data_IF_305234672058
#
_entry.id   IF_305234672058
#
_cell.length_a   1.000
_cell.length_b   1.000
_cell.length_c   1.000
_cell.angle_alpha   90.00
_cell.angle_beta   90.00
_cell.angle_gamma   90.00
#
_symmetry.space_group_name_H-M   'P 1'
#
loop_
_entity.id
_entity.type
_entity.pdbx_description
1 polymer ?
#
# COMPACT_ATOMS: atom_id res chain seq x y z
N UNK A 1 14.74 3.99 -8.11
CA UNK A 1 14.85 3.73 -6.67
C UNK A 1 14.60 2.31 -6.64
N UNK A 2 15.36 1.98 -5.19
CA UNK A 2 15.14 0.43 -4.74
C UNK A 2 13.84 0.64 -3.91
N UNK A 3 13.15 -0.58 -3.85
CA UNK A 3 11.53 -0.68 -2.94
C UNK A 3 12.14 -0.06 -1.74
N UNK A 4 12.81 -0.28 -1.13
CA UNK A 4 13.41 0.36 0.24
C UNK A 4 13.18 1.93 0.04
N UNK A 5 13.50 2.81 -0.59
CA UNK A 5 13.86 3.96 -0.64
C UNK A 5 12.33 4.36 -1.78
N UNK A 6 11.84 3.61 -1.42
CA UNK A 6 10.38 3.92 -2.14
C UNK A 6 9.30 4.07 -1.10
N UNK A 7 9.58 3.10 -0.19
CA UNK A 7 9.24 3.09 0.94
C UNK A 7 9.38 4.06 2.16
N UNK A 8 10.29 4.20 1.87
CA UNK A 8 10.85 5.65 2.86
C UNK A 8 9.99 6.91 2.27
N UNK A 9 10.18 7.10 0.94
CA UNK A 9 9.16 8.19 1.07
C UNK A 9 7.61 8.07 1.27
N UNK A 10 7.47 6.74 0.97
CA UNK A 10 5.75 6.42 1.71
C UNK A 10 5.23 6.68 3.13
N UNK A 11 6.29 6.26 3.88
CA UNK A 11 6.43 6.11 4.78
C UNK A 11 6.46 7.52 5.68
N UNK A 12 7.23 8.11 5.04
CA UNK A 12 7.26 9.87 5.79
C UNK A 12 6.10 10.65 4.90
N UNK A 13 5.92 10.31 3.94
CA UNK A 13 4.26 10.87 3.54
C UNK A 13 3.51 10.46 4.44
N UNK A 14 2.99 9.47 4.77
CA UNK A 14 1.91 8.85 5.68
C UNK A 14 1.92 9.35 7.22
N UNK A 15 3.70 9.95 7.58
CA UNK A 15 3.45 10.54 8.96
C UNK A 15 2.63 11.94 9.09
N UNK A 16 3.09 12.60 7.99
CA UNK A 16 2.91 13.82 7.39
C UNK A 16 1.15 14.08 7.41
N UNK A 17 0.67 13.70 6.64
CA UNK A 17 -0.71 12.71 6.10
C UNK A 17 -1.28 13.06 7.89
N UNK A 18 -0.84 12.11 8.86
CA UNK A 18 -1.71 11.69 9.65
C UNK A 18 -1.50 12.75 11.14
N UNK A 19 -0.18 13.71 10.91
CA UNK A 19 0.09 14.57 11.57
C UNK A 19 -1.61 15.81 11.36
N UNK A 20 -1.31 16.08 9.87
CA UNK A 20 -2.26 16.95 9.59
C UNK A 20 -3.47 16.71 10.07
N UNK A 21 -4.14 15.44 9.44
CA UNK A 21 -5.44 14.87 8.98
C UNK A 21 -5.80 14.28 10.80
N UNK A 22 -5.12 13.84 11.08
CA UNK A 22 -5.51 12.71 12.11
C UNK A 22 -6.31 11.20 11.68
N UNK A 23 -6.74 10.27 12.85
CA UNK A 23 -7.75 9.68 12.35
C UNK A 23 -9.19 9.52 12.45
N UNK A 24 -9.79 8.50 11.68
CA UNK A 24 -11.19 8.80 11.80
C UNK A 24 -12.10 9.10 10.17
N UNK A 25 -11.13 9.33 9.02
CA UNK A 25 -11.41 9.61 7.65
C UNK A 25 -11.68 8.88 6.40
N UNK A 26 -12.46 8.62 5.92
CA UNK A 26 -12.62 7.74 4.99
C UNK A 26 -11.58 6.86 4.35
N UNK A 27 -10.75 5.70 4.25
CA UNK A 27 -10.04 4.99 3.19
C UNK A 27 -9.81 6.16 1.65
N UNK A 28 -10.75 6.79 1.28
CA UNK A 28 -10.64 7.23 -0.32
C UNK A 28 -10.01 8.53 -0.01
N UNK A 29 -10.06 8.85 0.78
CA UNK A 29 -9.53 10.88 1.49
C UNK A 29 -8.00 10.38 1.53
N UNK A 30 -7.75 9.34 2.44
CA UNK A 30 -6.36 8.98 2.78
C UNK A 30 -5.41 8.57 1.59
N UNK A 31 -6.06 7.83 0.60
CA UNK A 31 -5.59 7.85 -1.05
C UNK A 31 -5.30 8.41 -1.42
N UNK A 32 -6.03 9.39 -1.73
CA UNK A 32 -5.97 10.54 -2.39
C UNK A 32 -5.33 11.66 -2.07
N UNK A 33 -5.14 11.84 -1.11
CA UNK A 33 -4.10 12.25 -0.22
C UNK A 33 -2.78 12.00 0.05
N UNK A 34 -2.64 10.78 -0.13
CA UNK A 34 -0.79 9.98 0.12
C UNK A 34 -0.80 10.24 -1.75
N UNK A 35 -1.40 9.79 -2.88
CA UNK A 35 -0.82 9.90 -3.82
C UNK A 35 -0.81 11.23 -4.67
N UNK A 36 -1.80 11.87 -4.04
CA UNK A 36 -1.19 13.58 -4.52
C UNK A 36 -0.03 13.92 -4.02
N UNK A 37 0.39 14.02 -2.55
CA UNK A 37 1.26 13.83 -2.32
C UNK A 37 2.57 13.38 -2.86
N UNK A 38 3.01 12.05 -3.11
CA UNK A 38 3.94 11.64 -3.54
C UNK A 38 4.13 11.80 -4.97
N UNK A 39 3.00 12.43 -5.76
CA UNK A 39 3.47 12.84 -7.46
C UNK A 39 4.08 14.10 -6.99
N UNK A 40 3.40 15.01 -6.19
CA UNK A 40 4.64 16.40 -5.67
C UNK A 40 6.07 15.80 -5.12
N UNK A 41 6.11 14.63 -4.98
CA UNK A 41 7.53 14.52 -4.77
C UNK A 41 8.42 13.85 -5.80
N UNK A 42 7.20 13.43 -7.10
CA UNK A 42 8.05 13.62 -8.60
C UNK A 42 7.98 11.28 -8.47
N UNK A 43 6.98 11.20 -7.35
CA UNK A 43 6.81 9.85 -7.80
C UNK A 43 6.09 9.37 -8.80
N UNK A 44 6.34 8.17 -9.55
CA UNK A 44 5.11 7.79 -9.95
C UNK A 44 4.55 6.61 -9.43
N UNK A 45 3.04 6.90 -9.83
CA UNK A 45 2.47 5.91 -9.11
C UNK A 45 0.86 5.27 -10.24
N UNK A 46 0.65 4.27 -10.03
CA UNK A 46 -1.39 4.10 -10.26
C UNK A 46 -1.84 4.13 -9.22
N UNK A 47 -3.46 4.46 -9.26
CA UNK A 47 -4.33 3.80 -8.33
C UNK A 47 -5.49 3.11 -8.71
N UNK A 48 -5.51 1.86 -7.90
CA UNK A 48 -6.62 1.21 -8.07
C UNK A 48 -6.94 -0.12 -9.11
N UNK A 49 -5.05 -0.31 -9.35
CA UNK A 49 -4.44 -0.97 -10.24
C UNK A 49 -5.34 -2.46 -10.15
N UNK A 50 -5.78 -2.74 -11.42
CA UNK A 50 -6.13 -4.21 -11.63
C UNK A 50 -5.22 -5.11 -11.73
N UNK A 51 -4.65 -6.72 -10.48
CA UNK A 51 -3.87 -6.89 -10.91
C UNK A 51 -4.75 -8.32 -11.27
N UNK A 52 -4.30 -8.74 -12.33
CA UNK A 52 -4.61 -10.50 -13.03
C UNK A 52 -3.99 -11.68 -12.00
N UNK A 53 -4.84 -12.26 -11.87
CA UNK A 53 -4.43 -13.87 -11.84
C UNK A 53 -5.13 -14.51 -12.50
N UNK A 54 -3.88 -16.07 -12.20
CA UNK A 54 -3.53 -17.43 -13.37
C UNK A 54 -3.73 -18.16 -12.37
N UNK A 55 -4.74 -18.77 -12.77
CA UNK A 55 -4.51 -19.90 -11.88
C UNK A 55 -5.34 -21.04 -13.09
N UNK A 56 -4.50 -22.17 -12.75
CA UNK A 56 -4.18 -23.73 -13.77
C UNK A 56 -4.45 -23.30 -15.26
N UNK A 57 -3.49 -21.80 -15.60
CA UNK A 57 -3.46 -22.16 -17.04
C UNK A 57 -4.82 -20.95 -17.77
N UNK A 58 -6.12 -20.83 -16.53
CA UNK A 58 -6.88 -19.59 -16.76
C UNK A 58 -6.41 -18.10 -16.40
N UNK A 59 -6.40 -17.36 -16.89
CA UNK A 59 -6.23 -15.74 -16.80
C UNK A 59 -7.74 -15.23 -16.79
N UNK A 60 -7.62 -14.60 -14.88
CA UNK A 60 -8.81 -13.73 -14.67
C UNK A 60 -8.18 -12.23 -14.66
N UNK A 61 -8.64 -11.30 -15.34
CA UNK A 61 -8.05 -9.88 -15.38
C UNK A 61 -7.89 -9.13 -14.43
N UNK A 62 -8.94 -9.31 -13.58
CA UNK A 62 -8.88 -8.92 -11.84
C UNK A 62 -8.83 -9.77 -10.86
N UNK A 63 -8.04 -9.87 -10.22
CA UNK A 63 -7.78 -10.77 -9.07
C UNK A 63 -8.15 -10.15 -7.64
N UNK A 64 -7.53 -9.49 -8.10
CA UNK A 64 -7.95 -8.24 -6.88
C UNK A 64 -7.55 -7.05 -7.65
N UNK A 65 -7.84 -6.04 -6.80
CA UNK A 65 -7.64 -4.22 -7.11
C UNK A 65 -6.30 -3.57 -5.66
N UNK A 66 -4.99 -3.31 -6.49
CA UNK A 66 -4.43 -2.82 -5.55
C UNK A 66 -5.02 -1.16 -5.12
N UNK A 67 -4.72 -0.87 -4.01
CA UNK A 67 -5.20 0.67 -3.39
C UNK A 67 -3.81 1.36 -4.69
N UNK A 68 -2.83 1.35 -4.12
CA UNK A 68 -2.37 2.11 -5.20
C UNK A 68 -0.32 1.01 -5.17
N UNK A 69 0.23 1.46 -6.27
CA UNK A 69 1.41 1.07 -6.80
C UNK A 69 2.33 1.66 -7.15
N UNK A 70 3.34 2.44 -6.38
CA UNK A 70 4.67 3.37 -6.42
C UNK A 70 5.50 3.02 -7.16
N UNK A 71 5.92 3.54 -8.07
CA UNK A 71 7.30 3.37 -8.49
C UNK A 71 7.05 1.72 -9.55
N UNK A 72 6.17 1.44 -9.55
CA UNK A 72 5.85 -0.32 -10.08
C UNK A 72 6.83 -1.36 -9.13
N UNK A 73 6.75 -0.59 -8.31
CA UNK A 73 7.60 -1.55 -7.27
C UNK A 73 7.17 -2.05 -5.99
N UNK A 74 6.21 -0.86 -5.18
CA UNK A 74 5.88 -1.02 -3.71
C UNK A 74 4.09 -0.45 -4.14
N UNK A 75 3.38 -1.85 -3.42
CA UNK A 75 2.09 -1.81 -3.55
C UNK A 75 1.43 -1.18 -2.24
N UNK A 76 0.83 -0.27 -1.84
CA UNK A 76 0.45 0.20 -0.79
C UNK A 76 -1.37 -0.34 -0.43
N UNK A 77 -1.76 -0.47 0.90
CA UNK A 77 -3.28 -0.71 0.72
C UNK A 77 -3.28 0.06 1.91
N UNK A 78 -4.21 0.43 1.70
CA UNK A 78 -5.29 1.45 2.93
C UNK A 78 -6.32 1.01 3.41
N UNK A 79 -6.16 1.55 4.83
CA UNK A 79 -7.23 1.43 5.77
C UNK A 79 -7.21 2.32 6.71
N UNK A 80 -8.90 2.34 7.50
CA UNK A 80 -9.43 3.13 8.27
C UNK A 80 -9.67 2.38 9.52
N UNK A 81 -9.62 1.17 10.05
CA UNK A 81 -10.27 0.46 10.63
C UNK A 81 -9.63 0.55 12.40
N UNK A 82 -10.55 -0.46 13.17
CA UNK A 82 -10.56 0.02 14.38
C UNK A 82 -9.07 -0.99 14.59
N UNK A 83 -8.95 -2.17 13.91
CA UNK A 83 -7.76 -2.71 14.20
C UNK A 83 -7.20 -3.92 12.93
N UNK A 84 -6.09 -3.97 12.24
CA UNK A 84 -5.51 -4.89 11.53
C UNK A 84 -5.49 -6.19 11.59
N UNK A 85 -6.36 -7.17 11.33
CA UNK A 85 -6.36 -8.24 11.14
C UNK A 85 -4.88 -8.96 10.56
N UNK A 86 -4.75 -10.19 10.97
CA UNK A 86 -3.79 -11.37 10.81
C UNK A 86 -3.96 -11.34 9.36
N UNK A 87 -5.41 -11.68 9.17
CA UNK A 87 -5.86 -11.65 7.58
C UNK A 87 -5.56 -10.90 6.41
N UNK A 88 -5.24 -9.56 7.01
CA UNK A 88 -4.88 -8.21 6.10
C UNK A 88 -3.88 -8.49 5.57
N UNK A 89 -2.95 -8.69 6.03
CA UNK A 89 -1.38 -8.62 6.05
C UNK A 89 -1.32 -9.93 5.31
N UNK A 90 -2.28 -10.85 5.28
CA UNK A 90 -1.59 -12.20 4.42
C UNK A 90 -2.20 -12.15 2.98
N UNK A 91 -3.82 -11.23 3.13
CA UNK A 91 -3.92 -11.12 1.69
C UNK A 91 -3.06 -9.67 1.40
N UNK A 92 -2.35 -8.92 1.66
CA UNK A 92 -1.30 -8.15 0.98
C UNK A 92 0.03 -8.80 0.34
N UNK A 93 0.61 -9.89 1.14
CA UNK A 93 1.49 -11.26 0.98
C UNK A 93 1.04 -11.62 -0.42
N UNK A 94 -0.41 -12.08 -0.73
CA UNK A 94 -0.89 -12.81 -1.85
C UNK A 94 -0.65 -11.85 -2.81
N UNK A 95 -1.29 -10.32 -2.63
CA UNK A 95 -1.46 -9.01 -3.84
C UNK A 95 0.15 -9.53 -4.29
N UNK A 96 1.51 -9.60 -3.42
CA UNK A 96 2.83 -9.05 -3.70
C UNK A 96 2.96 -10.16 -4.46
N UNK A 97 2.38 -11.83 -4.40
CA UNK A 97 2.71 -12.63 -4.96
C UNK A 97 2.18 -12.77 -6.52
N UNK A 98 0.81 -12.58 -6.98
CA UNK A 98 0.49 -12.15 -8.09
C UNK A 98 0.82 -11.15 -8.79
N UNK A 99 1.03 -9.85 -8.11
CA UNK A 99 1.20 -8.95 -8.95
C UNK A 99 3.46 -9.10 -8.95
N UNK A 100 4.04 -10.19 -8.90
CA UNK A 100 5.54 -10.40 -8.87
C UNK A 100 6.35 -9.02 -8.14
N UNK A 101 5.47 -8.40 -7.05
CA UNK A 101 6.13 -7.44 -6.31
C UNK A 101 6.70 -7.91 -5.30
N UNK A 102 7.83 -7.07 -4.56
CA UNK A 102 8.51 -7.51 -3.52
C UNK A 102 8.28 -6.92 -2.23
N UNK A 103 7.69 -5.98 -2.35
CA UNK A 103 7.18 -5.21 -0.78
C UNK A 103 5.82 -4.60 -0.93
N UNK A 104 5.06 -4.30 0.07
CA UNK A 104 3.94 -3.71 0.52
C UNK A 104 3.81 -3.32 1.26
N UNK A 105 3.26 -1.84 1.99
CA UNK A 105 2.50 -1.25 3.08
C UNK A 105 1.64 -1.51 3.44
N UNK A 106 1.36 -1.84 4.14
CA UNK A 106 -0.49 -1.73 4.93
C UNK A 106 -0.33 -0.80 6.16
N UNK A 107 -0.68 0.58 5.26
CA UNK A 107 -1.39 1.07 6.58
C UNK A 107 -2.28 1.87 6.80
N UNK A 108 -2.95 1.79 8.36
CA UNK A 108 -4.04 1.64 8.70
C UNK A 108 -3.94 3.20 9.43
N UNK A 109 -4.65 3.89 9.09
CA UNK A 109 -4.29 5.86 8.98
C UNK A 109 -5.44 5.61 10.97
N UNK A 110 -6.14 4.85 11.44
CA UNK A 110 -6.95 5.29 11.97
C UNK A 110 -6.36 4.45 13.62
N UNK A 111 -5.32 5.16 13.98
CA UNK A 111 -4.81 5.06 14.86
C UNK A 111 -4.24 6.18 15.56
N UNK A 112 -3.83 6.24 16.96
CA UNK A 112 -3.41 7.23 17.46
C UNK A 112 -2.29 7.86 16.87
N UNK A 113 -1.18 6.67 16.93
CA UNK A 113 -0.15 6.99 16.55
C UNK A 113 0.29 6.42 15.02
N UNK A 114 0.50 6.88 14.21
CA UNK A 114 0.82 6.26 12.30
C UNK A 114 1.65 5.31 12.75
N UNK A 115 2.35 5.24 13.32
CA UNK A 115 3.72 3.98 13.50
C UNK A 115 3.41 2.72 13.86
N UNK A 116 2.25 3.06 14.82
CA UNK A 116 1.33 1.45 15.00
C UNK A 116 0.32 0.94 13.83
N UNK A 117 0.20 1.90 13.13
CA UNK A 117 -0.44 1.42 11.86
C UNK A 117 0.34 1.12 10.67
N UNK A 118 1.59 0.99 10.67
CA UNK A 118 2.59 0.59 9.23
C UNK A 118 2.57 -1.00 9.34
N UNK A 119 2.15 -1.66 8.78
CA UNK A 119 2.97 -3.09 8.69
C UNK A 119 3.61 -3.28 7.22
N UNK A 120 5.18 -3.71 7.42
CA UNK A 120 5.62 -3.80 5.63
C UNK A 120 5.82 -5.15 5.71
N UNK A 121 5.08 -5.69 4.39
CA UNK A 121 5.45 -7.21 4.14
C UNK A 121 5.77 -7.19 3.16
N UNK A 122 6.62 -8.25 3.26
CA UNK A 122 7.85 -9.01 2.40
C UNK A 122 7.44 -9.87 1.36
N UNK A 123 8.10 -9.97 0.06
CA UNK A 123 7.76 -11.23 -0.94
C UNK A 123 9.09 -11.31 -1.31
N UNK A 124 10.01 -11.98 -0.82
CA UNK A 124 11.53 -12.60 -1.51
C UNK A 124 12.58 -11.16 -1.85
N UNK A 125 11.90 -9.81 -0.83
CA UNK A 125 12.86 -8.78 -1.03
C UNK A 125 14.53 -9.21 -0.55
N UNK A 126 15.38 -8.38 -1.16
CA UNK A 126 16.83 -8.58 -1.22
C UNK A 126 17.75 -7.40 -0.86
N UNK A 127 17.73 -7.52 0.71
CA UNK A 127 17.93 -6.01 1.45
C UNK A 127 19.50 -5.85 1.56
#
# INVERSE_FOLDING_TARGET
>A
MTENSVAKEIVDVAYRIHTVLGPGLFESVYEAVLASELQKRGLQLARQQPIPVVCEGTRFEMGFRADLVVEDKVIVEIKSIAEIAALHKKQLLTYLRLADKRLGLLINFNVVLIKDGISRIVNGLQE
#
